data_IF_766234014729
#
_entry.id   IF_766234014729
#
_cell.length_a   1.000
_cell.length_b   1.000
_cell.length_c   1.000
_cell.angle_alpha   90.00
_cell.angle_beta   90.00
_cell.angle_gamma   90.00
#
_symmetry.space_group_name_H-M   'P 1'
#
loop_
_entity.id
_entity.type
_entity.pdbx_description
1 polymer ?
#
# COMPACT_ATOMS: atom_id res chain seq x y z
N UNK A 1 29.78 22.34 -18.11
CA UNK A 1 28.45 22.18 -18.43
C UNK A 1 27.56 21.25 -17.78
N UNK A 2 26.50 21.43 -17.38
CA UNK A 2 25.77 21.58 -16.39
C UNK A 2 25.09 19.74 -15.97
N UNK A 3 25.60 18.99 -15.15
CA UNK A 3 24.63 17.88 -14.85
C UNK A 3 24.78 17.48 -13.23
N UNK A 4 23.66 18.44 -12.64
CA UNK A 4 23.44 18.67 -10.97
C UNK A 4 22.37 19.54 -10.60
N UNK A 5 21.43 19.34 -11.60
CA UNK A 5 19.47 19.75 -10.74
C UNK A 5 19.12 18.66 -11.10
N UNK A 6 19.36 17.83 -9.96
CA UNK A 6 18.06 16.67 -10.03
C UNK A 6 16.75 17.04 -9.76
N UNK A 7 16.06 16.84 -10.81
CA UNK A 7 14.78 17.28 -10.78
C UNK A 7 14.23 17.06 -9.46
N UNK A 8 13.74 17.88 -8.47
CA UNK A 8 12.94 17.87 -7.45
C UNK A 8 11.84 17.79 -7.69
N UNK A 9 10.92 17.03 -8.10
CA UNK A 9 9.32 17.27 -8.36
C UNK A 9 8.98 16.89 -7.60
N UNK A 10 7.65 17.63 -6.84
CA UNK A 10 7.09 17.73 -5.78
C UNK A 10 6.79 15.93 -6.13
N UNK A 11 6.00 15.16 -5.09
CA UNK A 11 5.29 14.34 -4.95
C UNK A 11 4.40 13.52 -5.69
N UNK A 12 3.74 15.02 -5.98
CA UNK A 12 1.92 14.84 -6.79
C UNK A 12 3.04 14.99 -8.05
N UNK A 13 3.82 15.51 -8.27
CA UNK A 13 4.31 15.44 -10.36
C UNK A 13 4.73 14.39 -10.41
N UNK A 14 5.68 13.93 -9.28
CA UNK A 14 6.00 12.04 -9.57
C UNK A 14 4.44 11.38 -9.66
N UNK A 15 3.76 11.67 -8.83
CA UNK A 15 2.27 10.93 -9.29
C UNK A 15 1.54 11.05 -10.50
N UNK A 16 1.75 12.55 -10.79
CA UNK A 16 0.84 12.55 -12.52
C UNK A 16 2.29 11.85 -13.49
N UNK A 17 3.52 11.82 -13.29
CA UNK A 17 4.58 11.03 -14.16
C UNK A 17 4.17 9.88 -14.37
N UNK A 18 3.88 9.62 -13.08
CA UNK A 18 3.80 7.79 -12.75
C UNK A 18 2.55 7.47 -13.56
N UNK A 19 1.61 8.30 -13.30
CA UNK A 19 -0.17 8.11 -13.64
C UNK A 19 0.02 8.21 -15.38
N UNK A 20 0.73 8.54 -16.06
CA UNK A 20 0.89 9.05 -17.75
C UNK A 20 1.66 7.76 -17.77
N UNK A 21 2.02 7.09 -17.10
CA UNK A 21 3.20 5.62 -17.51
C UNK A 21 2.26 4.13 -18.31
N UNK A 22 2.59 3.93 -19.19
CA UNK A 22 1.97 2.27 -19.35
C UNK A 22 1.63 1.40 -18.66
N UNK A 23 2.99 1.24 -17.57
CA UNK A 23 2.77 0.22 -16.50
C UNK A 23 2.65 1.21 -15.15
N UNK A 24 1.63 1.01 -14.63
CA UNK A 24 0.91 1.87 -13.41
C UNK A 24 1.48 0.89 -11.56
N UNK A 25 2.33 1.60 -11.18
CA UNK A 25 2.60 0.67 -9.61
C UNK A 25 2.11 1.82 -9.35
N UNK A 26 0.97 0.97 -8.49
CA UNK A 26 -0.06 1.43 -7.86
C UNK A 26 0.55 1.31 -6.30
N UNK A 27 0.87 0.84 -6.19
CA UNK A 27 1.96 0.67 -4.55
C UNK A 27 3.01 2.21 -4.86
N UNK A 28 3.48 2.53 -5.38
CA UNK A 28 4.32 3.59 -6.06
C UNK A 28 4.00 4.78 -5.77
N UNK A 29 2.45 4.83 -6.54
CA UNK A 29 1.25 6.27 -6.65
C UNK A 29 0.33 6.07 -5.27
N UNK A 30 0.22 5.19 -4.47
CA UNK A 30 -0.56 5.47 -3.65
C UNK A 30 0.33 5.82 -1.87
N UNK A 31 1.81 5.39 -2.51
CA UNK A 31 2.34 6.27 -1.12
C UNK A 31 3.01 7.20 -1.75
N UNK A 32 3.54 7.83 -2.75
CA UNK A 32 3.60 9.32 -3.13
C UNK A 32 2.47 9.98 -2.84
N UNK A 33 1.16 9.51 -2.85
CA UNK A 33 0.12 10.63 -2.28
C UNK A 33 0.42 10.62 -0.88
N UNK A 34 0.91 9.32 -0.27
CA UNK A 34 1.45 9.36 1.38
C UNK A 34 2.54 10.51 2.01
N UNK A 35 3.54 10.49 0.98
CA UNK A 35 4.76 11.19 0.88
C UNK A 35 4.66 12.78 0.93
N UNK A 36 3.18 13.43 0.36
CA UNK A 36 2.70 14.69 -0.11
C UNK A 36 2.07 15.19 1.33
N UNK A 37 1.56 14.35 2.57
CA UNK A 37 1.41 14.58 3.97
C UNK A 37 2.34 14.20 4.84
N UNK A 38 3.20 13.03 4.58
CA UNK A 38 4.07 12.22 5.50
C UNK A 38 5.49 12.75 4.67
N UNK A 39 6.26 14.22 5.12
CA UNK A 39 7.65 13.98 4.00
C UNK A 39 8.85 13.09 4.22
N UNK A 40 8.55 12.64 5.57
CA UNK A 40 9.70 11.73 6.27
C UNK A 40 9.16 10.47 5.60
N UNK A 41 8.44 10.28 4.96
CA UNK A 41 8.10 8.84 4.61
C UNK A 41 9.11 8.06 3.72
N UNK A 42 9.30 6.89 4.31
CA UNK A 42 10.74 5.95 3.50
C UNK A 42 10.11 5.04 2.70
N UNK A 43 9.68 5.22 1.21
CA UNK A 43 8.51 4.66 0.25
C UNK A 43 9.46 3.19 0.08
N UNK A 44 10.74 3.02 0.31
CA UNK A 44 11.44 2.02 0.31
C UNK A 44 10.47 0.82 1.49
N UNK A 45 10.89 1.28 2.25
CA UNK A 45 10.43 0.90 3.74
C UNK A 45 8.79 0.36 3.16
N UNK A 46 8.19 1.22 3.22
CA UNK A 46 6.82 0.59 3.00
C UNK A 46 6.43 -0.04 1.76
N UNK A 47 6.97 -0.23 0.74
CA UNK A 47 7.20 -1.27 -0.55
C UNK A 47 7.10 -2.48 -0.09
N UNK A 48 8.73 -2.46 0.78
CA UNK A 48 8.91 -3.55 1.42
C UNK A 48 8.24 -4.41 2.43
N UNK A 49 7.50 -3.52 3.23
CA UNK A 49 6.31 -3.80 4.21
C UNK A 49 4.91 -4.73 3.21
N UNK A 50 5.30 -3.76 1.85
CA UNK A 50 3.71 -4.70 1.15
C UNK A 50 4.32 -5.82 0.30
N UNK A 51 5.20 -5.97 0.23
CA UNK A 51 6.38 -7.07 -0.57
C UNK A 51 5.99 -8.31 0.95
N UNK A 52 6.04 -8.02 1.63
CA UNK A 52 6.25 -9.31 2.72
C UNK A 52 4.74 -9.74 2.98
N UNK A 53 4.17 -8.71 3.36
CA UNK A 53 2.97 -9.46 3.46
C UNK A 53 2.21 -9.93 1.67
N UNK A 54 2.44 -9.28 0.99
CA UNK A 54 2.40 -10.41 -0.88
C UNK A 54 3.24 -11.88 -0.64
N UNK A 55 4.32 -11.94 -0.15
CA UNK A 55 4.81 -13.31 0.03
C UNK A 55 4.23 -14.30 1.03
N UNK A 56 4.12 -13.63 2.13
CA UNK A 56 3.31 -14.38 3.35
C UNK A 56 1.70 -14.95 2.91
N UNK A 57 1.21 -13.70 2.19
CA UNK A 57 -0.04 -14.76 1.20
C UNK A 57 0.59 -15.66 0.26
N UNK A 58 1.20 -15.28 -0.82
CA UNK A 58 1.95 -16.19 -1.91
C UNK A 58 1.90 -17.34 -1.03
N UNK A 59 2.84 -17.71 -0.15
CA UNK A 59 3.14 -18.90 0.46
C UNK A 59 1.89 -19.98 0.87
N UNK A 60 0.70 -19.11 1.02
CA UNK A 60 -0.16 -19.93 1.71
C UNK A 60 -0.94 -20.29 0.55
N UNK A 61 -1.04 -19.78 -0.53
CA UNK A 61 -2.02 -19.61 -1.81
C UNK A 61 -1.01 -20.83 -2.82
N UNK A 62 0.22 -20.99 -2.53
CA UNK A 62 1.16 -22.02 -3.77
C UNK A 62 0.29 -23.20 -4.02
N UNK A 63 -0.61 -23.99 -3.15
CA UNK A 63 -0.83 -24.99 -3.27
C UNK A 63 -2.72 -25.29 -3.61
N UNK A 64 -3.10 -24.61 -3.39
CA UNK A 64 -4.86 -23.83 -3.73
C UNK A 64 -5.17 -23.15 -4.83
N UNK A 65 -6.21 -24.33 -6.22
CA UNK A 65 -6.82 -23.58 -7.37
C UNK A 65 -8.20 -23.10 -6.99
N UNK A 66 -9.11 -23.18 -6.05
CA UNK A 66 -10.17 -22.68 -5.60
C UNK A 66 -10.19 -21.35 -5.72
N UNK A 67 -10.82 -20.68 -6.44
CA UNK A 67 -10.96 -19.27 -6.55
C UNK A 67 -11.78 -18.92 -4.98
N UNK A 68 -12.41 -20.04 -4.76
CA UNK A 68 -13.20 -19.15 -3.37
C UNK A 68 -12.40 -19.33 -2.32
N UNK A 69 -11.45 -20.69 -2.10
CA UNK A 69 -10.28 -21.35 -0.82
C UNK A 69 -9.80 -20.10 -1.35
N UNK A 70 -8.83 -20.42 -2.00
CA UNK A 70 -7.62 -18.74 -2.29
C UNK A 70 -8.24 -17.64 -1.78
N UNK A 71 -9.72 -17.17 -1.93
CA UNK A 71 -10.16 -16.16 -1.32
C UNK A 71 -9.98 -15.82 0.09
N UNK A 72 -10.62 -17.21 0.69
CA UNK A 72 -10.90 -17.42 2.13
C UNK A 72 -9.92 -17.66 3.13
N UNK A 73 -8.27 -17.80 2.41
CA UNK A 73 -7.07 -18.19 2.59
C UNK A 73 -6.87 -16.84 2.65
N UNK A 74 -6.84 -15.89 1.87
CA UNK A 74 -6.33 -14.75 1.91
C UNK A 74 -7.05 -13.86 3.12
N UNK A 75 -8.42 -14.04 3.39
CA UNK A 75 -9.18 -12.76 3.95
C UNK A 75 -8.44 -13.79 5.52
N UNK A 76 -8.10 -14.81 6.34
CA UNK A 76 -7.87 -15.59 7.21
C UNK A 76 -6.48 -14.81 7.49
N UNK A 77 -5.87 -14.65 6.56
CA UNK A 77 -4.37 -14.54 6.93
C UNK A 77 -4.28 -12.99 6.87
N UNK A 78 -4.91 -12.07 6.05
CA UNK A 78 -4.68 -10.66 6.52
C UNK A 78 -5.46 -10.08 7.60
N UNK A 79 -6.55 -10.80 7.90
CA UNK A 79 -7.64 -10.42 8.79
C UNK A 79 -7.34 -11.22 10.29
N UNK A 80 -7.32 -12.07 10.15
CA UNK A 80 -7.38 -13.23 11.59
C UNK A 80 -5.49 -13.10 11.77
N UNK A 81 -4.66 -13.40 11.25
CA UNK A 81 -3.27 -13.70 11.37
C UNK A 81 -2.22 -12.38 11.34
N UNK A 82 -2.58 -10.87 10.48
CA UNK A 82 -2.07 -10.28 10.49
C UNK A 82 -2.59 -9.19 11.10
N UNK A 83 -4.13 -9.27 11.61
CA UNK A 83 -4.57 -8.58 12.04
C UNK A 83 -4.97 -6.80 11.68
N UNK A 84 -5.63 -7.11 10.07
CA UNK A 84 -5.87 -5.94 9.35
C UNK A 84 -7.25 -5.85 10.02
N UNK A 85 -8.00 -4.59 9.96
CA UNK A 85 -9.04 -4.29 10.59
C UNK A 85 -10.09 -2.98 10.04
N UNK A 86 -11.19 -2.99 10.12
CA UNK A 86 -12.04 -1.65 9.43
C UNK A 86 -12.13 -0.32 10.64
N UNK A 87 -11.32 0.48 10.80
CA UNK A 87 -11.90 1.21 11.59
C UNK A 87 -13.19 1.77 12.08
N UNK A 88 -13.98 1.26 12.43
CA UNK A 88 -15.69 1.11 13.15
C UNK A 88 -15.23 2.31 13.92
N UNK A 89 -14.68 2.92 14.74
CA UNK A 89 -14.32 3.76 15.58
C UNK A 89 -14.77 5.15 15.07
N UNK A 90 -13.48 5.68 14.36
CA UNK A 90 -13.42 6.63 13.53
C UNK A 90 -13.02 6.38 11.92
N UNK A 91 -14.15 6.29 11.62
CA UNK A 91 -14.79 6.25 10.13
C UNK A 91 -13.69 7.18 9.34
N UNK A 92 -14.43 8.22 9.42
CA UNK A 92 -13.69 9.45 8.89
C UNK A 92 -12.40 9.87 9.31
N UNK A 93 -11.16 9.32 10.09
CA UNK A 93 -10.25 9.43 10.29
C UNK A 93 -9.00 9.23 8.96
N UNK A 94 -8.57 10.50 8.41
CA UNK A 94 -7.74 10.60 7.10
C UNK A 94 -6.81 9.27 6.46
N UNK A 95 -6.19 9.22 7.79
CA UNK A 95 -5.15 8.02 8.27
C UNK A 95 -5.29 6.77 7.69
N UNK A 96 -7.29 6.53 7.57
CA UNK A 96 -7.36 5.22 6.74
C UNK A 96 -7.38 4.88 5.89
N UNK A 97 -7.12 6.30 4.51
CA UNK A 97 -6.83 6.71 3.35
C UNK A 97 -4.94 6.36 2.94
N UNK A 98 -4.28 6.51 3.61
CA UNK A 98 -3.19 6.73 3.46
C UNK A 98 -2.42 5.15 3.53
N UNK A 99 -1.60 4.31 2.52
CA UNK A 99 -1.32 3.33 2.52
C UNK A 99 -0.48 3.01 3.45
N UNK A 100 0.59 3.65 3.98
CA UNK A 100 1.61 3.61 4.86
C UNK A 100 1.22 3.47 6.18
N UNK A 101 -0.13 4.35 6.20
CA UNK A 101 -0.59 4.45 7.96
C UNK A 101 -1.65 3.00 7.88
N UNK A 102 -1.81 2.80 6.88
CA UNK A 102 -2.84 1.46 6.99
C UNK A 102 -1.75 0.32 7.03
N UNK A 103 -0.97 0.10 6.38
CA UNK A 103 0.26 -1.29 6.80
C UNK A 103 1.34 -0.68 7.81
N UNK A 104 1.15 0.34 9.29
CA UNK A 104 1.64 0.83 9.78
C UNK A 104 0.59 -0.01 11.25
N UNK A 105 -0.55 0.56 11.41
CA UNK A 105 -1.74 0.48 12.09
C UNK A 105 -2.23 -0.81 11.83
N UNK A 106 -2.28 -1.03 10.67
CA UNK A 106 -3.53 -2.78 10.38
C UNK A 106 -4.74 -2.11 10.41
N UNK A 107 -4.87 -0.58 10.18
CA UNK A 107 -6.48 0.01 10.27
C UNK A 107 -6.68 0.75 9.26
N UNK A 108 -8.12 0.40 8.25
CA UNK A 108 -8.19 1.13 7.20
C UNK A 108 -9.41 1.34 7.02
N UNK A 109 -10.02 2.32 5.97
CA UNK A 109 -11.55 1.91 5.89
C UNK A 109 -12.36 0.79 5.57
N UNK A 110 -13.36 0.87 6.43
CA UNK A 110 -14.28 -0.83 5.75
C UNK A 110 -14.75 -1.31 4.47
N UNK A 111 -14.25 0.01 3.27
CA UNK A 111 -14.29 -0.80 2.11
C UNK A 111 -12.80 -1.02 1.46
N UNK A 112 -11.65 -0.33 1.63
CA UNK A 112 -10.55 -0.75 1.59
C UNK A 112 -10.06 -2.30 2.42
N UNK A 113 -10.89 -2.62 3.03
CA UNK A 113 -10.57 -4.22 3.98
C UNK A 113 -11.94 -4.97 3.87
#
# INVERSE_FOLDING_TARGET
MNRSTLNNASPLQQFSDAADSDDLDLTQMALLIGLSEYPNLDIELERQSLDSLASGASHRLDDEDDSLARANMLSEYLFDEVGFSANQEDYYDPRNSYLNEVLERRLGIPITL
#
